data_IF_670232261151
#
_entry.id   IF_670232261151
#
_cell.length_a   1.000
_cell.length_b   1.000
_cell.length_c   1.000
_cell.angle_alpha   90.00
_cell.angle_beta   90.00
_cell.angle_gamma   90.00
#
_symmetry.space_group_name_H-M   'P 1'
#
loop_
_entity.id
_entity.type
_entity.pdbx_description
1 polymer ?
#
# COMPACT_ATOMS: atom_id res chain seq x y z
N UNK A 1 29.28 75.07 21.27
CA UNK A 1 28.80 74.66 20.19
C UNK A 1 28.14 73.17 20.87
N UNK A 2 26.98 73.56 20.38
CA UNK A 2 25.91 72.14 21.06
C UNK A 2 26.86 70.68 20.09
N UNK A 3 27.30 69.71 21.08
CA UNK A 3 27.53 68.33 20.77
C UNK A 3 26.30 67.20 20.88
N UNK A 4 25.21 67.09 19.87
CA UNK A 4 24.36 66.13 19.69
C UNK A 4 25.16 64.49 19.37
N UNK A 5 24.42 63.85 20.60
CA UNK A 5 25.13 62.55 20.51
C UNK A 5 23.72 61.75 19.92
N UNK A 6 23.90 61.09 18.61
CA UNK A 6 23.25 59.99 18.43
C UNK A 6 23.27 58.33 18.49
N UNK A 7 22.14 57.96 19.04
CA UNK A 7 22.02 57.11 19.15
C UNK A 7 21.87 56.14 18.42
N UNK A 8 22.37 55.17 17.99
CA UNK A 8 22.20 54.57 17.26
C UNK A 8 21.54 52.82 17.69
N UNK A 9 20.73 52.35 17.99
CA UNK A 9 19.71 51.22 18.38
C UNK A 9 20.23 50.77 17.29
N UNK A 10 21.29 49.32 17.39
CA UNK A 10 21.32 48.18 15.96
C UNK A 10 19.96 47.45 16.65
N UNK A 11 18.89 46.93 16.04
CA UNK A 11 18.06 45.75 16.52
C UNK A 11 18.63 44.34 15.63
N UNK A 12 19.23 43.73 16.31
CA UNK A 12 19.31 42.67 16.26
C UNK A 12 17.62 41.14 15.94
N UNK A 13 17.42 41.36 15.01
CA UNK A 13 16.15 40.38 14.29
C UNK A 13 16.95 38.85 14.06
N UNK A 14 16.93 38.36 15.45
CA UNK A 14 17.43 36.91 15.55
C UNK A 14 16.13 36.12 14.62
N UNK A 15 16.05 36.02 13.71
CA UNK A 15 15.73 34.94 12.51
C UNK A 15 16.09 33.51 13.09
N UNK A 16 14.46 33.18 13.52
CA UNK A 16 14.79 31.77 14.10
C UNK A 16 14.47 31.04 12.87
N UNK A 17 15.58 30.40 12.01
CA UNK A 17 15.32 29.09 11.14
C UNK A 17 14.99 27.77 11.68
N UNK A 18 13.93 28.34 11.88
CA UNK A 18 12.60 26.55 12.13
C UNK A 18 13.29 25.82 10.83
N UNK A 19 14.10 24.91 11.85
CA UNK A 19 14.08 23.30 10.79
C UNK A 19 13.54 22.97 11.00
N UNK A 20 12.87 22.62 9.56
CA UNK A 20 11.54 21.44 8.97
C UNK A 20 12.65 20.69 9.75
N UNK A 21 11.52 19.84 10.17
CA UNK A 21 11.61 18.29 10.52
C UNK A 21 12.11 17.39 9.28
N UNK A 22 13.19 16.57 9.96
CA UNK A 22 13.50 15.67 8.63
C UNK A 22 12.17 15.12 8.07
N UNK A 23 11.74 15.12 6.51
CA UNK A 23 11.27 14.22 5.99
C UNK A 23 10.93 12.73 6.92
N UNK A 24 9.82 12.88 7.60
CA UNK A 24 9.87 11.12 8.50
C UNK A 24 9.65 10.14 7.13
N UNK A 25 10.57 8.84 7.57
CA UNK A 25 10.24 7.98 6.65
C UNK A 25 9.00 7.53 6.77
N UNK A 26 7.52 7.26 6.04
CA UNK A 26 6.20 6.58 6.21
C UNK A 26 6.76 4.64 6.29
N UNK A 27 7.01 4.18 7.47
CA UNK A 27 6.58 2.91 8.13
C UNK A 27 5.23 2.58 7.59
N UNK A 28 5.02 1.32 7.22
CA UNK A 28 3.54 0.56 6.65
C UNK A 28 3.49 -0.53 7.45
N UNK A 29 2.48 -1.07 7.37
CA UNK A 29 2.47 -2.63 7.22
C UNK A 29 1.35 -3.16 6.56
N UNK A 30 1.28 -4.10 6.21
CA UNK A 30 0.28 -5.08 5.21
C UNK A 30 0.04 -5.84 5.77
N UNK A 31 -1.19 -6.68 6.05
CA UNK A 31 -1.91 -7.49 7.05
C UNK A 31 -2.60 -8.03 5.89
N UNK A 32 -3.05 -9.62 6.29
CA UNK A 32 -3.93 -10.52 6.23
C UNK A 32 -5.56 -10.69 6.43
N UNK A 33 -6.63 -11.09 5.94
CA UNK A 33 -8.11 -10.88 6.27
C UNK A 33 -7.83 -11.80 7.59
N UNK A 34 -7.58 -12.85 7.70
CA UNK A 34 -7.37 -13.32 8.83
C UNK A 34 -6.99 -13.36 9.98
N UNK A 35 -5.36 -12.19 9.48
CA UNK A 35 -4.59 -11.83 10.61
C UNK A 35 -4.91 -10.63 10.81
N UNK A 36 -5.75 -9.65 10.64
CA UNK A 36 -6.50 -8.57 10.77
C UNK A 36 -7.24 -8.16 11.47
N UNK A 37 -8.30 -9.44 11.55
CA UNK A 37 -9.51 -9.82 12.10
C UNK A 37 -9.22 -10.28 13.79
N UNK A 38 -7.83 -10.50 14.02
CA UNK A 38 -7.31 -10.52 15.40
C UNK A 38 -6.71 -9.79 16.37
N UNK A 39 -6.19 -8.48 15.56
CA UNK A 39 -5.72 -6.76 15.64
C UNK A 39 -6.99 -6.69 16.64
N UNK A 40 -6.90 -6.35 17.91
CA UNK A 40 -7.65 -5.50 18.97
C UNK A 40 -7.39 -4.16 18.55
N UNK A 41 -8.60 -3.08 19.26
CA UNK A 41 -8.02 -1.70 18.98
C UNK A 41 -7.07 -1.03 19.88
N UNK A 42 -6.53 -2.15 20.87
CA UNK A 42 -5.22 -1.64 21.53
C UNK A 42 -4.19 -2.19 21.02
N UNK A 43 -4.21 -3.19 20.65
CA UNK A 43 -3.24 -3.55 19.54
C UNK A 43 -2.71 -2.04 18.33
N UNK A 44 -3.67 -2.06 17.87
CA UNK A 44 -3.52 -1.07 16.94
C UNK A 44 -3.30 0.62 16.84
N UNK A 45 -3.67 0.96 17.91
CA UNK A 45 -3.02 1.92 18.77
C UNK A 45 -1.56 1.96 19.06
N UNK A 46 -1.21 0.80 19.89
CA UNK A 46 0.00 0.78 19.85
C UNK A 46 1.10 0.85 18.74
N UNK A 47 0.63 -0.15 17.62
CA UNK A 47 1.00 -0.05 15.94
C UNK A 47 1.41 1.82 15.59
N UNK A 48 0.21 2.73 15.70
CA UNK A 48 0.48 3.57 15.58
C UNK A 48 1.39 4.15 16.57
N UNK A 49 1.39 4.62 17.64
CA UNK A 49 1.70 5.24 18.95
C UNK A 49 3.18 4.52 19.30
N UNK A 50 3.48 3.58 19.42
CA UNK A 50 4.57 2.94 19.97
C UNK A 50 5.68 2.44 18.53
N UNK A 51 5.53 1.93 17.64
CA UNK A 51 6.00 1.04 16.52
C UNK A 51 5.96 2.11 15.47
N UNK A 52 5.25 3.31 15.34
CA UNK A 52 5.63 4.29 14.27
C UNK A 52 5.13 4.13 13.00
N UNK A 53 3.77 3.11 12.91
CA UNK A 53 3.03 2.51 11.81
C UNK A 53 2.45 3.87 11.00
N UNK A 54 2.81 4.28 9.86
CA UNK A 54 2.12 6.01 9.47
C UNK A 54 0.78 5.16 8.55
N UNK A 55 0.72 3.84 8.14
CA UNK A 55 0.08 3.57 7.04
C UNK A 55 -0.02 2.16 7.36
N UNK A 56 -1.24 1.65 6.92
CA UNK A 56 -1.94 0.55 6.50
C UNK A 56 -2.48 -0.16 5.61
N UNK A 57 -2.38 -1.26 4.87
CA UNK A 57 -2.93 -1.85 4.19
C UNK A 57 -3.34 -3.15 4.57
N UNK A 58 -4.78 -2.80 4.51
CA UNK A 58 -5.48 -4.84 4.84
C UNK A 58 -6.19 -4.97 3.60
N UNK A 59 -5.63 -6.61 3.71
CA UNK A 59 -6.09 -7.37 2.54
C UNK A 59 -7.74 -8.04 2.61
N UNK A 60 -8.41 -8.01 1.43
CA UNK A 60 -10.00 -7.72 1.59
C UNK A 60 -10.83 -8.65 0.49
N UNK A 61 -9.88 -9.62 -0.31
CA UNK A 61 -10.28 -10.66 -1.31
C UNK A 61 -9.40 -11.80 -1.37
N UNK A 62 -10.00 -13.11 -1.01
CA UNK A 62 -8.48 -13.94 -1.07
C UNK A 62 -8.81 -14.81 -2.00
N UNK A 63 -8.53 -14.90 -3.11
CA UNK A 63 -8.32 -15.58 -4.16
C UNK A 63 -9.37 -16.46 -4.95
N UNK A 64 -11.27 -15.55 -4.80
CA UNK A 64 -11.94 -16.39 -5.17
C UNK A 64 -12.90 -16.89 -4.37
N UNK A 65 -12.30 -17.16 -2.72
CA UNK A 65 -12.54 -17.67 -1.56
C UNK A 65 -13.59 -17.04 -1.07
N UNK A 66 -13.27 -15.74 -0.87
CA UNK A 66 -14.52 -15.17 0.03
C UNK A 66 -14.20 -13.62 -0.15
N UNK A 67 -14.65 -12.17 0.03
CA UNK A 67 -14.58 -10.89 0.57
C UNK A 67 -14.45 -11.18 2.10
N UNK A 68 -13.52 -10.54 2.57
CA UNK A 68 -13.13 -10.29 3.75
C UNK A 68 -14.76 -9.34 4.47
N UNK A 69 -15.30 -10.14 5.13
CA UNK A 69 -16.10 -9.45 5.75
C UNK A 69 -15.98 -8.74 7.27
N UNK A 70 -14.67 -8.73 7.73
CA UNK A 70 -13.82 -7.69 8.45
C UNK A 70 -13.43 -6.47 8.41
N UNK A 71 -13.16 -6.30 7.48
CA UNK A 71 -12.61 -5.16 6.54
C UNK A 71 -13.11 -3.84 7.04
N UNK A 72 -14.63 -4.09 7.06
CA UNK A 72 -14.87 -2.47 7.89
C UNK A 72 -14.47 -2.28 9.25
N UNK A 73 -14.22 -3.44 9.88
CA UNK A 73 -13.97 -3.63 11.24
C UNK A 73 -12.27 -3.23 11.62
N UNK A 74 -11.25 -3.53 10.18
CA UNK A 74 -10.44 -3.79 10.42
C UNK A 74 -9.58 -1.87 10.20
N UNK A 75 -10.23 -1.64 8.86
CA UNK A 75 -10.10 -0.31 8.57
C UNK A 75 -10.82 0.71 9.91
N UNK A 76 -12.00 0.87 10.14
CA UNK A 76 -12.35 1.56 11.31
C UNK A 76 -11.27 1.80 12.58
N UNK A 77 -10.90 0.57 12.78
CA UNK A 77 -9.93 0.17 13.92
C UNK A 77 -8.69 1.43 13.61
N UNK A 78 -7.93 1.04 12.29
CA UNK A 78 -7.18 1.64 11.83
C UNK A 78 -7.04 3.10 11.86
N UNK A 79 -8.00 3.82 11.14
CA UNK A 79 -8.71 5.25 10.81
C UNK A 79 -8.22 5.51 12.60
N UNK A 80 -9.10 4.43 13.94
CA UNK A 80 -9.47 5.72 15.08
C UNK A 80 -8.04 5.23 16.09
N UNK A 81 -6.91 4.44 15.29
CA UNK A 81 -5.83 4.47 16.07
C UNK A 81 -4.92 5.51 15.47
N UNK A 82 -5.30 6.20 14.46
CA UNK A 82 -4.73 7.82 14.11
C UNK A 82 -3.51 7.62 13.01
N UNK A 83 -3.83 6.19 12.06
CA UNK A 83 -3.18 6.43 10.99
C UNK A 83 -3.45 7.28 9.84
N UNK A 84 -2.18 7.55 9.28
CA UNK A 84 -2.69 9.16 8.10
C UNK A 84 -2.97 8.71 6.65
N UNK A 85 -3.06 7.26 6.55
CA UNK A 85 -3.26 6.55 4.98
C UNK A 85 -3.74 5.00 5.49
N UNK A 86 -5.11 4.72 5.79
CA UNK A 86 -5.40 3.45 5.22
C UNK A 86 -5.56 3.15 4.39
N UNK A 87 -4.26 3.08 3.28
CA UNK A 87 -5.17 2.62 2.06
C UNK A 87 -4.85 1.31 1.97
N UNK A 88 -6.44 1.25 2.26
CA UNK A 88 -6.97 -0.39 2.02
C UNK A 88 -6.11 -1.08 1.12
N UNK A 89 -5.50 -2.50 1.63
CA UNK A 89 -4.67 -3.09 0.72
C UNK A 89 -5.30 -2.74 -0.87
N UNK A 90 -4.81 -3.03 -1.57
CA UNK A 90 -4.78 -4.72 -2.26
C UNK A 90 -5.63 -5.04 -1.62
N UNK A 91 -6.87 -5.77 -2.63
CA UNK A 91 -7.07 -6.65 -2.43
C UNK A 91 -5.61 -7.19 -2.62
N UNK A 92 -5.11 -7.76 -2.17
CA UNK A 92 -4.41 -9.14 -2.49
C UNK A 92 -5.14 -10.15 -3.18
N UNK A 93 -5.44 -9.40 -4.40
CA UNK A 93 -6.56 -9.93 -5.40
C UNK A 93 -5.89 -10.59 -6.31
N UNK A 94 -5.50 -11.91 -5.30
CA UNK A 94 -5.51 -13.02 -6.23
C UNK A 94 -6.06 -13.47 -7.35
N UNK A 95 -7.17 -12.66 -8.15
CA UNK A 95 -7.61 -12.70 -9.34
C UNK A 95 -6.91 -12.92 -10.23
N UNK A 96 -6.95 -14.81 -10.10
CA UNK A 96 -6.83 -15.37 -10.99
C UNK A 96 -7.57 -15.60 -11.87
N UNK A 97 -7.32 -15.98 -13.06
CA UNK A 97 -8.80 -16.43 -13.83
C UNK A 97 -9.37 -17.47 -13.66
N UNK A 98 -8.80 -18.58 -13.07
CA UNK A 98 -9.14 -20.12 -12.67
C UNK A 98 -9.75 -19.74 -11.02
N UNK A 99 -9.42 -18.60 -10.41
CA UNK A 99 -10.18 -18.56 -9.02
C UNK A 99 -11.62 -18.06 -9.26
N UNK A 100 -12.30 -18.64 -7.80
CA UNK A 100 -13.57 -19.27 -7.98
C UNK A 100 -14.13 -17.50 -7.71
N UNK A 101 -15.27 -17.26 -8.51
CA UNK A 101 -15.76 -16.14 -8.93
C UNK A 101 -15.53 -14.95 -9.45
N UNK A 102 -13.85 -15.18 -9.91
CA UNK A 102 -12.87 -14.02 -10.23
C UNK A 102 -13.31 -13.79 -11.93
N UNK A 103 -14.00 -14.94 -12.54
CA UNK A 103 -13.65 -14.76 -14.38
C UNK A 103 -15.47 -14.03 -14.46
N UNK A 104 -15.92 -13.47 -15.18
CA UNK A 104 -15.48 -12.35 -14.93
C UNK A 104 -14.52 -11.30 -13.85
N UNK A 105 -13.21 -10.58 -14.32
CA UNK A 105 -12.98 -9.82 -13.25
C UNK A 105 -13.60 -8.71 -12.51
N UNK A 106 -14.92 -8.25 -13.41
CA UNK A 106 -15.78 -7.38 -12.84
C UNK A 106 -16.32 -7.83 -11.99
N UNK A 107 -16.83 -8.82 -11.60
CA UNK A 107 -17.87 -9.81 -10.69
C UNK A 107 -16.67 -9.47 -9.00
N UNK A 108 -15.45 -9.80 -8.66
CA UNK A 108 -14.86 -9.60 -7.63
C UNK A 108 -14.91 -7.85 -7.16
N UNK A 109 -13.77 -7.51 -8.73
CA UNK A 109 -13.77 -5.71 -8.31
C UNK A 109 -15.57 -5.54 -7.84
N UNK A 110 -16.42 -5.44 -8.41
CA UNK A 110 -17.66 -4.88 -8.13
C UNK A 110 -18.28 -5.42 -6.54
N UNK A 111 -17.99 -6.64 -6.48
CA UNK A 111 -18.12 -7.40 -4.74
C UNK A 111 -17.31 -6.62 -3.69
N UNK A 112 -16.54 -6.20 -4.57
CA UNK A 112 -15.38 -5.09 -3.25
C UNK A 112 -16.18 -3.81 -2.83
N UNK A 113 -16.23 -3.22 -4.31
CA UNK A 113 -17.13 -1.47 -4.38
C UNK A 113 -18.41 -1.51 -3.80
N UNK A 114 -19.08 -2.97 -3.84
CA UNK A 114 -20.32 -2.57 -3.37
C UNK A 114 -20.37 -2.76 -1.13
N UNK A 115 -19.50 -3.54 -1.21
CA UNK A 115 -19.24 -3.95 0.15
C UNK A 115 -18.51 -2.40 0.29
N UNK A 116 -17.77 -1.96 -0.08
CA UNK A 116 -17.19 -0.82 0.72
C UNK A 116 -17.81 0.68 0.93
N UNK A 117 -18.84 0.88 -0.45
CA UNK A 117 -19.99 1.69 -0.50
C UNK A 117 -21.25 1.06 1.02
N UNK A 118 -21.95 -0.21 1.30
CA UNK A 118 -22.14 -0.46 1.89
C UNK A 118 -22.14 -0.25 3.20
N UNK A 119 -21.08 -0.22 3.76
CA UNK A 119 -20.46 -0.32 4.87
C UNK A 119 -19.71 1.08 5.34
N UNK A 120 -19.93 1.97 4.26
CA UNK A 120 -19.10 3.46 4.29
C UNK A 120 -17.38 3.17 4.48
N UNK A 121 -17.14 2.63 4.48
CA UNK A 121 -15.67 2.21 4.37
C UNK A 121 -14.87 3.13 3.50
N UNK A 122 -13.86 3.86 4.22
CA UNK A 122 -13.06 5.03 3.82
C UNK A 122 -11.75 4.47 3.64
N UNK A 123 -11.05 4.81 1.86
CA UNK A 123 -10.25 4.37 1.84
C UNK A 123 -9.20 5.16 0.77
N UNK A 124 -7.96 5.01 0.33
CA UNK A 124 -7.59 5.77 -0.30
C UNK A 124 -7.10 5.06 -1.75
N UNK A 125 -6.29 3.80 -1.65
CA UNK A 125 -6.45 3.28 -2.85
C UNK A 125 -6.56 1.78 -2.98
N UNK A 126 -7.27 0.83 -3.94
CA UNK A 126 -7.35 -0.48 -4.14
C UNK A 126 -6.45 -0.40 -4.99
N UNK A 127 -5.16 -1.69 -4.88
CA UNK A 127 -4.55 -2.35 -5.50
C UNK A 127 -4.62 -3.76 -6.23
N UNK A 128 -4.29 -4.06 -7.29
CA UNK A 128 -4.29 -5.73 -7.83
C UNK A 128 -2.91 -6.35 -7.33
N UNK A 129 -3.01 -7.12 -6.38
CA UNK A 129 -1.70 -8.34 -6.51
C UNK A 129 -0.93 -9.74 -7.22
N UNK A 130 -0.73 -9.05 -8.12
CA UNK A 130 -0.21 -9.99 -9.09
C UNK A 130 1.38 -10.47 -9.00
N UNK A 131 0.81 -12.12 -8.50
CA UNK A 131 1.70 -13.06 -7.73
C UNK A 131 1.55 -14.51 -8.58
N UNK A 132 2.33 -15.43 -8.85
CA UNK A 132 2.33 -16.32 -9.12
C UNK A 132 1.99 -17.18 -8.01
N UNK A 133 0.92 -18.71 -8.66
CA UNK A 133 0.70 -19.69 -8.11
C UNK A 133 0.47 -21.26 -8.55
N UNK A 134 0.10 -22.13 -7.63
CA UNK A 134 -0.20 -23.49 -8.32
C UNK A 134 -1.66 -23.48 -8.81
N UNK A 135 -1.45 -23.49 -10.31
CA UNK A 135 -3.05 -23.63 -10.49
C UNK A 135 -4.01 -22.36 -11.21
N UNK A 136 -3.63 -21.14 -10.39
CA UNK A 136 -4.40 -20.20 -10.49
C UNK A 136 -4.41 -19.18 -12.29
N UNK A 137 -3.16 -19.55 -12.71
CA UNK A 137 -2.90 -18.82 -13.82
C UNK A 137 -2.57 -19.74 -15.38
N UNK A 138 -3.25 -19.01 -16.47
CA UNK A 138 -2.96 -19.27 -17.65
C UNK A 138 -1.46 -19.09 -18.52
N UNK A 139 -1.82 -18.90 -19.36
CA UNK A 139 -0.52 -18.25 -20.55
C UNK A 139 -0.56 -16.91 -20.37
N UNK A 140 0.68 -16.13 -20.61
CA UNK A 140 1.54 -14.67 -20.34
C UNK A 140 0.34 -13.80 -20.85
N UNK A 141 -0.27 -14.08 -22.08
CA UNK A 141 -0.61 -13.16 -22.57
C UNK A 141 -2.61 -12.83 -22.08
N UNK A 142 -3.19 -14.23 -21.74
CA UNK A 142 -4.65 -14.35 -21.27
C UNK A 142 -4.55 -14.16 -19.70
N UNK A 143 -3.23 -14.32 -19.03
CA UNK A 143 -3.13 -13.64 -17.74
C UNK A 143 -3.32 -12.34 -17.87
N UNK A 144 -2.24 -11.25 -18.46
CA UNK A 144 -2.28 -9.96 -18.54
C UNK A 144 -3.47 -9.64 -19.10
N UNK A 145 -4.03 -10.02 -20.13
CA UNK A 145 -5.50 -9.54 -20.98
C UNK A 145 -6.33 -9.63 -19.34
N UNK A 146 -6.80 -10.07 -18.62
CA UNK A 146 -7.09 -10.50 -17.21
C UNK A 146 -6.89 -9.13 -16.55
N UNK A 147 -5.88 -9.45 -16.15
CA UNK A 147 -5.56 -7.93 -15.23
C UNK A 147 -5.73 -7.00 -15.95
N UNK A 148 -5.39 -6.35 -16.87
CA UNK A 148 -6.38 -5.43 -17.47
C UNK A 148 -7.96 -4.80 -17.51
N UNK A 149 -8.57 -6.12 -17.78
CA UNK A 149 -10.01 -6.00 -17.24
C UNK A 149 -10.29 -5.97 -15.86
N UNK A 150 -9.62 -6.70 -15.40
CA UNK A 150 -9.59 -6.21 -13.87
C UNK A 150 -9.37 -4.46 -12.86
N UNK A 151 -8.61 -3.75 -13.48
CA UNK A 151 -8.05 -2.79 -13.49
C UNK A 151 -8.97 -1.74 -13.91
N UNK A 152 -9.28 -2.09 -15.56
CA UNK A 152 -10.02 -0.94 -16.19
C UNK A 152 -11.68 -1.54 -15.78
N UNK A 153 -12.18 -2.36 -14.89
CA UNK A 153 -13.40 -2.04 -14.31
C UNK A 153 -13.17 -1.68 -12.62
N UNK A 154 -11.99 -1.47 -12.02
CA UNK A 154 -11.71 -0.73 -10.41
C UNK A 154 -12.36 1.09 -11.41
N UNK A 155 -11.02 1.43 -12.11
CA UNK A 155 -11.50 2.61 -12.79
C UNK A 155 -12.40 3.22 -13.29
N UNK A 156 -12.97 2.18 -13.85
CA UNK A 156 -15.10 2.75 -14.72
C UNK A 156 -15.94 2.66 -13.25
N UNK A 157 -15.79 2.48 -12.03
CA UNK A 157 -15.89 2.75 -10.67
C UNK A 157 -15.34 3.81 -10.01
N UNK A 158 -14.58 4.23 -10.05
CA UNK A 158 -14.15 5.27 -9.66
C UNK A 158 -12.90 4.99 -8.76
N UNK A 159 -12.86 3.83 -8.61
CA UNK A 159 -11.77 3.51 -7.60
C UNK A 159 -10.12 3.71 -8.62
N UNK A 160 -9.42 4.46 -7.35
CA UNK A 160 -7.99 4.68 -7.64
C UNK A 160 -7.33 3.39 -7.83
N UNK A 161 -6.17 3.14 -8.59
CA UNK A 161 -6.09 1.81 -8.78
C UNK A 161 -4.11 1.75 -8.71
N UNK A 162 -3.81 0.49 -8.12
CA UNK A 162 -1.99 0.58 -8.00
C UNK A 162 -1.77 -0.88 -8.37
N UNK A 163 -0.44 -1.28 -9.09
CA UNK A 163 0.00 -2.70 -8.86
C UNK A 163 1.20 -3.43 -7.87
N UNK A 164 0.68 -4.41 -7.08
CA UNK A 164 1.85 -5.36 -6.30
C UNK A 164 1.99 -6.31 -7.19
N UNK A 165 3.95 -6.25 -6.68
CA UNK A 165 4.19 -7.51 -7.81
C UNK A 165 5.73 -7.29 -7.14
N UNK A 166 6.57 -8.45 -7.67
CA UNK A 166 7.96 -8.13 -7.82
C UNK A 166 8.70 -8.58 -9.39
N UNK A 167 9.64 -8.25 -9.17
CA UNK A 167 10.38 -8.60 -10.25
C UNK A 167 10.35 -9.89 -11.18
N UNK A 168 10.05 -11.09 -10.24
CA UNK A 168 10.13 -12.14 -10.33
C UNK A 168 8.89 -12.63 -10.50
N UNK A 169 7.42 -12.11 -9.57
CA UNK A 169 6.52 -12.35 -9.52
C UNK A 169 5.53 -11.99 -10.79
N UNK A 170 5.74 -10.92 -10.98
CA UNK A 170 5.59 -10.27 -12.65
C UNK A 170 5.84 -10.93 -13.60
N UNK A 171 7.07 -11.30 -13.43
CA UNK A 171 7.72 -12.20 -14.81
C UNK A 171 7.34 -14.08 -15.00
N UNK A 172 6.77 -13.93 -13.54
CA UNK A 172 6.57 -15.92 -13.78
C UNK A 172 4.91 -15.74 -13.73
N UNK A 173 3.87 -14.85 -14.07
CA UNK A 173 2.63 -14.57 -13.92
C UNK A 173 2.51 -14.06 -15.13
N UNK A 174 2.74 -13.39 -15.79
CA UNK A 174 2.61 -12.31 -17.04
C UNK A 174 3.66 -12.37 -18.04
N UNK A 175 5.19 -13.02 -17.53
CA UNK A 175 5.90 -12.75 -18.43
C UNK A 175 6.86 -11.39 -18.28
N UNK A 176 8.88 -11.60 -18.54
CA UNK A 176 8.91 -10.93 -17.60
C UNK A 176 9.08 -9.77 -18.98
N UNK A 177 8.86 -9.87 -19.74
CA UNK A 177 8.95 -8.94 -21.23
C UNK A 177 7.40 -8.01 -21.41
N UNK A 178 6.66 -8.63 -20.54
CA UNK A 178 5.32 -7.76 -20.69
C UNK A 178 5.38 -6.16 -19.76
N UNK A 179 5.26 -5.59 -20.65
CA UNK A 179 4.92 -3.72 -20.55
C UNK A 179 3.69 -4.17 -19.83
N UNK A 180 3.28 -3.54 -18.39
CA UNK A 180 2.06 -3.43 -18.05
C UNK A 180 1.56 -2.38 -17.90
N UNK A 181 1.36 -1.52 -16.53
CA UNK A 181 0.88 -0.14 -16.63
C UNK A 181 1.96 0.82 -15.99
N UNK A 182 2.99 1.52 -16.83
CA UNK A 182 3.70 2.51 -16.07
C UNK A 182 3.37 3.49 -15.48
N UNK A 183 2.32 4.06 -15.89
CA UNK A 183 1.61 5.04 -15.14
C UNK A 183 0.56 4.59 -13.99
N UNK A 184 0.47 3.32 -13.33
CA UNK A 184 0.17 3.06 -12.11
C UNK A 184 1.23 3.33 -10.72
N UNK A 185 0.61 3.70 -9.82
CA UNK A 185 1.66 3.09 -9.11
C UNK A 185 1.99 1.63 -8.69
N UNK A 186 3.08 1.72 -8.27
CA UNK A 186 4.06 0.28 -7.65
C UNK A 186 4.49 0.36 -6.42
N UNK A 187 3.85 -0.58 -6.09
CA UNK A 187 4.03 -0.93 -4.24
C UNK A 187 4.89 -2.71 -4.68
N UNK A 188 6.15 -2.47 -4.89
CA UNK A 188 7.03 -3.73 -5.32
C UNK A 188 7.42 -4.15 -3.65
N UNK A 189 7.91 -5.59 -3.96
CA UNK A 189 8.35 -6.43 -2.84
C UNK A 189 10.10 -6.79 -3.36
N UNK A 190 10.73 -6.50 -2.10
CA UNK A 190 12.16 -6.82 -2.37
C UNK A 190 12.54 -6.63 -0.80
N UNK A 191 12.28 -8.10 -0.07
CA UNK A 191 13.18 -8.53 1.10
C UNK A 191 14.31 -8.30 1.22
N UNK A 192 14.79 -7.44 1.79
CA UNK A 192 16.15 -7.19 1.94
C UNK A 192 16.30 -6.08 3.33
N UNK A 193 15.45 -6.14 3.92
CA UNK A 193 15.43 -5.27 5.19
C UNK A 193 15.64 -3.87 5.32
N UNK A 194 15.73 -3.39 3.78
CA UNK A 194 16.25 -1.87 3.77
C UNK A 194 14.40 -0.99 2.91
N UNK A 195 13.80 -0.31 4.38
CA UNK A 195 13.12 0.79 3.49
C UNK A 195 13.55 1.83 3.28
N UNK A 196 14.36 1.74 1.77
CA UNK A 196 14.74 2.56 1.00
C UNK A 196 14.58 2.06 -0.68
N UNK A 197 14.43 2.77 -2.02
CA UNK A 197 14.24 2.66 -2.87
C UNK A 197 15.68 2.65 -3.64
N UNK A 198 16.95 2.41 -2.72
CA UNK A 198 18.37 2.37 -2.99
C UNK A 198 18.71 0.60 -3.76
N UNK A 199 17.62 0.11 -4.42
CA UNK A 199 17.54 -1.20 -5.30
C UNK A 199 17.19 -0.98 -6.52
N UNK A 200 16.96 -0.17 -7.77
CA UNK A 200 16.33 0.03 -8.45
C UNK A 200 16.39 -0.80 -9.68
N UNK A 201 17.03 -1.48 -9.86
CA UNK A 201 17.07 -3.02 -10.34
C UNK A 201 15.86 -4.45 -9.69
N UNK A 202 15.30 -3.83 -8.95
CA UNK A 202 14.10 -4.50 -8.03
C UNK A 202 12.49 -4.13 -8.34
N UNK A 203 12.51 -2.37 -8.61
CA UNK A 203 11.09 -2.39 -9.21
C UNK A 203 11.21 -1.70 -10.63
N UNK A 204 12.34 -1.83 -11.44
CA UNK A 204 12.50 -1.79 -12.83
C UNK A 204 12.40 -3.11 -13.69
N UNK A 205 10.76 -3.37 -13.74
CA UNK A 205 10.40 -4.38 -14.39
C UNK A 205 8.62 -3.80 -14.94
N UNK A 206 8.13 -4.36 -15.99
CA UNK A 206 6.97 -3.93 -16.33
C UNK A 206 6.92 -2.50 -17.13
N UNK A 207 7.82 -1.98 -17.16
CA UNK A 207 8.45 -0.51 -17.87
C UNK A 207 7.88 0.22 -16.66
N UNK A 208 7.57 -0.01 -15.25
CA UNK A 208 7.81 1.08 -13.93
C UNK A 208 9.25 1.63 -14.07
N UNK A 209 9.35 2.56 -13.88
CA UNK A 209 11.02 3.39 -13.30
C UNK A 209 11.07 4.11 -11.89
N UNK A 210 9.84 4.04 -10.93
CA UNK A 210 9.51 4.74 -9.88
C UNK A 210 8.22 3.99 -9.32
N UNK A 211 9.04 3.39 -7.79
CA UNK A 211 7.86 2.88 -6.72
C UNK A 211 7.01 4.06 -6.14
N UNK A 212 6.13 3.81 -5.72
CA UNK A 212 5.44 4.11 -4.80
C UNK A 212 5.47 3.62 -3.40
N UNK A 213 5.42 2.06 -3.47
CA UNK A 213 5.77 1.76 -1.96
C UNK A 213 6.60 0.50 -1.95
N UNK A 214 7.53 0.31 -1.14
CA UNK A 214 8.60 -1.51 -0.99
C UNK A 214 7.95 -2.33 0.38
N UNK A 215 7.46 -3.21 -0.18
CA UNK A 215 7.37 -4.63 1.21
C UNK A 215 8.91 -4.86 1.07
N UNK A 216 9.98 -4.23 2.20
CA UNK A 216 10.96 -4.65 2.36
C UNK A 216 11.33 -5.96 3.20
N UNK A 217 9.95 -6.72 4.45
CA UNK A 217 9.80 -7.26 5.31
C UNK A 217 8.89 -8.14 5.41
N UNK A 218 8.70 -9.44 5.36
CA UNK A 218 7.69 -10.91 5.00
C UNK A 218 7.65 -11.24 6.67
N UNK A 219 6.69 -11.54 7.35
CA UNK A 219 6.20 -12.09 8.51
C UNK A 219 6.86 -11.28 9.90
N UNK A 220 6.79 -10.17 9.95
CA UNK A 220 7.04 -9.76 11.22
C UNK A 220 6.52 -10.24 12.54
N UNK A 221 7.42 -10.27 13.52
CA UNK A 221 6.64 -11.33 14.37
C UNK A 221 7.08 -10.30 16.13
N UNK A 222 6.25 -9.84 16.31
CA UNK A 222 5.91 -8.90 17.70
C UNK A 222 5.60 -7.62 18.11
N UNK A 223 5.73 -6.66 16.82
CA UNK A 223 5.07 -5.49 17.47
C UNK A 223 3.79 -5.52 17.75
N UNK A 224 3.88 -4.48 18.68
CA UNK A 224 2.93 -4.67 19.88
C UNK A 224 1.85 -6.51 20.08
N UNK A 225 2.65 -7.00 19.85
CA UNK A 225 2.29 -9.07 20.06
C UNK A 225 1.24 -8.99 19.12
N UNK A 226 1.47 -8.33 18.03
CA UNK A 226 0.93 -8.66 16.75
C UNK A 226 1.73 -9.83 15.73
N UNK A 227 1.03 -10.79 15.10
CA UNK A 227 1.87 -11.63 14.44
C UNK A 227 1.71 -11.61 12.95
N UNK A 228 2.25 -11.97 12.03
CA UNK A 228 2.09 -11.82 10.56
C UNK A 228 1.61 -10.85 9.90
N UNK A 229 2.48 -9.39 10.14
CA UNK A 229 2.34 -8.46 9.34
C UNK A 229 3.66 -8.26 8.90
N UNK A 230 3.18 -7.90 7.82
CA UNK A 230 4.63 -7.45 6.53
C UNK A 230 4.79 -6.00 6.48
N UNK A 231 5.73 -5.44 6.31
CA UNK A 231 6.66 -3.94 6.77
C UNK A 231 6.65 -3.33 4.98
N UNK A 232 6.08 -2.41 5.27
CA UNK A 232 5.94 -1.16 3.66
C UNK A 232 6.76 0.36 4.20
N UNK A 233 7.33 0.53 3.11
CA UNK A 233 7.41 1.30 3.16
C UNK A 233 7.65 2.76 1.57
N UNK A 234 7.23 3.81 2.06
CA UNK A 234 7.63 5.16 0.96
C UNK A 234 8.29 6.23 1.58
N UNK A 235 9.01 7.22 0.94
CA UNK A 235 9.42 8.24 1.41
C UNK A 235 8.25 9.21 1.66
N UNK A 236 8.34 10.26 3.34
CA UNK A 236 7.48 10.97 2.99
C UNK A 236 7.60 12.59 1.94
N UNK A 237 6.96 12.91 1.56
CA UNK A 237 7.06 13.79 0.48
C UNK A 237 7.11 15.75 1.17
#
# INVERSE_FOLDING_TARGET
>A
MKSTSVLVVVAIVLASFAALPPAEAAKGLDVSLQDCASITPAQWRCLREQEGFSFAIIEAWNGGFQLNQKLAYCVSNAWAAGFAHVDIVHYYAFLCPNCGGNNPPANAVSAIDNYLKSNNVQYGQLWFDIEQCTGCWNDDASNFAFIKQAVASAQRLGMSVGIYSSDYEWGATVGASTRGFPGLPLWYAHYDNMPSFNDAWAYSFGGWTRPAIKQYYDRDSGACGVTNIDLDWYPDN
#
